data_IF_925687169402
#
_entry.id   IF_925687169402
#
_cell.length_a   1.000
_cell.length_b   1.000
_cell.length_c   1.000
_cell.angle_alpha   90.00
_cell.angle_beta   90.00
_cell.angle_gamma   90.00
#
_symmetry.space_group_name_H-M   'P 1'
#
loop_
_entity.id
_entity.type
_entity.pdbx_description
1 polymer ?
#
# COMPACT_ATOMS: atom_id res chain seq x y z
N UNK A 1 -17.21 4.46 4.57
CA UNK A 1 -17.93 4.16 3.48
C UNK A 1 -18.19 2.34 3.46
N UNK A 2 -18.89 1.73 2.73
CA UNK A 2 -18.72 0.48 2.94
C UNK A 2 -17.69 -0.34 1.22
N UNK A 3 -17.27 -1.70 2.00
CA UNK A 3 -15.75 -1.68 1.29
C UNK A 3 -16.00 -1.91 -0.34
N UNK A 4 -17.60 -2.06 -0.90
CA UNK A 4 -17.64 -1.85 -2.23
C UNK A 4 -17.71 -0.81 -2.74
N UNK A 5 -17.47 0.11 -2.22
CA UNK A 5 -17.73 1.78 -2.42
C UNK A 5 -16.40 2.17 -2.39
N UNK A 6 -15.50 1.35 -1.13
CA UNK A 6 -14.24 2.08 -1.22
C UNK A 6 -13.54 1.31 -2.44
N UNK A 7 -13.68 0.25 -3.16
CA UNK A 7 -13.17 -0.08 -3.96
C UNK A 7 -13.46 0.15 -5.49
N UNK A 8 -14.44 0.93 -5.80
CA UNK A 8 -15.29 1.47 -7.09
C UNK A 8 -14.30 3.20 -6.50
N UNK A 9 -13.78 3.84 -5.58
CA UNK A 9 -13.57 4.81 -5.34
C UNK A 9 -11.63 4.55 -6.00
N UNK A 10 -11.10 2.89 -5.02
CA UNK A 10 -9.79 3.00 -5.63
C UNK A 10 -9.94 2.37 -6.86
N UNK A 11 -10.44 2.38 -7.83
CA UNK A 11 -10.56 1.82 -9.06
C UNK A 11 -10.58 2.89 -10.05
N UNK A 12 -11.00 3.60 -9.75
CA UNK A 12 -11.37 5.16 -10.06
C UNK A 12 -10.09 6.26 -10.27
N UNK A 13 -9.19 6.18 -8.93
CA UNK A 13 -7.98 6.67 -8.42
C UNK A 13 -6.83 6.08 -9.44
N UNK A 14 -7.57 4.88 -9.54
CA UNK A 14 -6.23 4.23 -9.82
C UNK A 14 -6.12 4.66 -11.66
N UNK A 15 -7.39 4.42 -12.00
CA UNK A 15 -7.29 4.46 -13.83
C UNK A 15 -7.05 5.98 -13.97
N UNK A 16 -7.31 6.93 -12.78
CA UNK A 16 -6.98 8.04 -13.37
C UNK A 16 -5.24 8.32 -13.24
N UNK A 17 -4.96 7.48 -12.22
CA UNK A 17 -3.24 7.43 -12.30
C UNK A 17 -2.83 6.77 -13.22
N UNK A 18 -3.10 6.12 -14.05
CA UNK A 18 -2.61 5.56 -15.38
C UNK A 18 -2.94 5.80 -16.37
N UNK A 19 -3.80 7.03 -15.86
CA UNK A 19 -4.25 7.74 -17.71
C UNK A 19 -3.39 8.49 -18.06
N UNK A 20 -2.61 8.41 -19.49
CA UNK A 20 -1.86 8.61 -20.36
C UNK A 20 -2.05 9.65 -21.48
N UNK A 21 -1.01 10.43 -21.50
CA UNK A 21 -1.46 11.88 -22.85
C UNK A 21 -1.03 10.70 -24.62
N UNK A 22 -1.19 11.57 -25.26
CA UNK A 22 -1.22 11.15 -26.80
C UNK A 22 0.29 10.51 -27.06
N UNK A 23 1.09 11.40 -26.53
CA UNK A 23 3.04 10.75 -26.29
C UNK A 23 3.06 9.87 -25.44
N UNK A 24 2.23 9.10 -24.54
CA UNK A 24 2.11 7.76 -24.33
C UNK A 24 2.95 8.03 -22.15
N UNK A 25 2.95 9.40 -21.99
CA UNK A 25 3.32 9.72 -20.73
C UNK A 25 2.18 10.06 -19.71
N UNK A 26 2.61 9.67 -18.43
CA UNK A 26 1.69 9.89 -17.07
C UNK A 26 1.01 11.04 -17.72
N UNK A 27 -0.02 11.21 -17.20
CA UNK A 27 -0.89 13.06 -17.18
C UNK A 27 -0.53 13.15 -15.88
N UNK A 28 -0.37 12.60 -14.98
CA UNK A 28 -0.47 12.41 -13.05
C UNK A 28 0.60 12.12 -12.98
N UNK A 29 2.00 12.71 -13.16
CA UNK A 29 3.21 12.45 -12.77
C UNK A 29 3.48 11.88 -11.65
N UNK A 30 4.39 10.42 -10.90
CA UNK A 30 4.79 9.68 -9.79
C UNK A 30 4.34 10.81 -8.33
N UNK A 31 4.88 11.79 -8.77
CA UNK A 31 5.25 13.00 -7.28
C UNK A 31 3.73 13.62 -6.69
N UNK A 32 2.77 13.75 -8.30
CA UNK A 32 1.91 14.45 -7.83
C UNK A 32 0.70 12.76 -7.18
N UNK A 33 0.77 12.13 -7.34
CA UNK A 33 0.22 10.73 -7.04
C UNK A 33 0.20 10.98 -5.87
N UNK A 34 -1.23 10.71 -5.23
CA UNK A 34 -1.62 10.97 -3.49
C UNK A 34 -1.47 8.96 -3.36
N UNK A 35 -0.43 8.46 -2.37
CA UNK A 35 -0.91 7.47 -1.81
C UNK A 35 -2.24 6.99 -1.39
N UNK A 36 -3.05 6.19 -1.52
CA UNK A 36 -4.53 6.15 -0.91
C UNK A 36 -4.20 4.89 0.12
N UNK A 37 -4.88 5.67 1.00
CA UNK A 37 -4.88 5.17 2.90
C UNK A 37 -6.47 4.30 2.97
N UNK A 38 -6.34 3.44 3.36
CA UNK A 38 -7.46 2.66 3.70
C UNK A 38 -7.39 2.75 4.99
N UNK A 39 -8.34 2.95 5.82
CA UNK A 39 -8.35 3.33 7.27
C UNK A 39 -9.73 2.32 7.27
N UNK A 40 -9.64 0.99 8.15
CA UNK A 40 -11.05 0.62 8.52
C UNK A 40 -10.97 -0.62 9.23
N UNK A 41 -11.81 -1.70 10.08
CA UNK A 41 -11.35 -2.57 10.98
C UNK A 41 -10.51 -3.66 10.20
N UNK A 42 -9.67 -4.12 11.41
CA UNK A 42 -9.63 -5.58 10.80
C UNK A 42 -10.06 -6.37 10.31
N UNK A 43 -9.87 -7.07 9.21
CA UNK A 43 -11.00 -8.31 8.72
C UNK A 43 -12.40 -7.86 7.46
N UNK A 44 -12.47 -6.89 7.65
CA UNK A 44 -13.19 -6.03 6.57
C UNK A 44 -12.91 -6.08 4.84
N UNK A 45 -12.09 -6.98 4.99
CA UNK A 45 -11.28 -7.55 3.13
C UNK A 45 -10.53 -6.30 3.05
N UNK A 46 -9.85 -5.52 3.35
CA UNK A 46 -8.92 -4.29 2.72
C UNK A 46 -7.97 -5.06 1.95
N UNK A 47 -6.87 -5.84 1.85
CA UNK A 47 -5.90 -7.18 1.42
C UNK A 47 -6.67 -7.61 0.73
N UNK A 48 -8.22 -8.14 0.12
CA UNK A 48 -9.02 -8.83 -0.72
C UNK A 48 -9.63 -8.06 -1.94
N UNK A 49 -9.63 -6.65 -1.46
CA UNK A 49 -10.05 -5.82 -2.61
C UNK A 49 -8.96 -5.55 -3.13
N UNK A 50 -7.78 -5.69 -2.62
CA UNK A 50 -6.21 -4.92 -3.24
C UNK A 50 -6.33 -6.30 -4.80
N UNK A 51 -6.28 -7.82 -4.19
CA UNK A 51 -6.48 -8.64 -5.26
C UNK A 51 -7.49 -8.52 -6.41
N UNK A 52 -9.07 -8.38 -6.16
CA UNK A 52 -9.75 -7.79 -6.53
C UNK A 52 -9.64 -7.14 -7.66
N UNK A 53 -9.20 -5.90 -6.96
CA UNK A 53 -8.83 -4.34 -7.93
C UNK A 53 -7.65 -4.70 -8.97
N UNK A 54 -6.54 -5.68 -8.66
CA UNK A 54 -5.62 -5.83 -8.95
C UNK A 54 -6.19 -6.59 -10.46
N UNK A 55 -6.42 -7.71 -10.28
CA UNK A 55 -7.45 -8.47 -11.92
C UNK A 55 -8.13 -8.37 -12.36
N UNK A 56 -9.18 -7.14 -11.72
CA UNK A 56 -9.97 -6.47 -12.38
C UNK A 56 -9.32 -5.36 -13.48
N UNK A 57 -7.93 -4.71 -13.16
CA UNK A 57 -7.43 -3.92 -14.28
C UNK A 57 -6.49 -4.31 -14.56
N UNK A 58 -6.02 -5.65 -14.60
CA UNK A 58 -4.87 -6.42 -15.40
C UNK A 58 -3.53 -5.99 -15.15
N UNK A 59 -2.80 -5.67 -13.68
CA UNK A 59 -2.14 -4.60 -13.16
C UNK A 59 -0.99 -5.79 -12.34
N UNK A 60 -0.07 -6.08 -12.00
CA UNK A 60 0.56 -6.18 -11.12
C UNK A 60 0.05 -5.52 -9.43
N UNK A 61 0.16 -7.18 -8.58
CA UNK A 61 0.02 -6.48 -7.28
C UNK A 61 1.61 -7.19 -6.59
N UNK A 62 1.83 -6.25 -5.69
CA UNK A 62 3.34 -5.86 -4.57
C UNK A 62 2.87 -6.17 -3.13
N UNK A 63 2.05 -6.69 -2.41
CA UNK A 63 1.54 -6.53 -0.83
C UNK A 63 2.53 -6.95 0.52
N UNK A 64 2.62 -6.06 1.09
CA UNK A 64 3.29 -6.32 2.61
C UNK A 64 2.76 -6.09 3.73
N UNK A 65 2.85 -6.93 4.82
CA UNK A 65 2.27 -6.41 6.22
C UNK A 65 3.36 -5.50 6.66
N UNK A 66 3.35 -4.68 7.23
CA UNK A 66 4.53 -3.72 7.94
C UNK A 66 5.08 -3.78 9.07
N UNK A 67 4.36 -4.70 9.47
CA UNK A 67 4.15 -4.92 10.83
C UNK A 67 5.24 -6.33 10.88
N UNK A 68 5.73 -6.88 10.45
CA UNK A 68 6.86 -7.86 10.55
C UNK A 68 8.20 -7.23 9.40
N UNK A 69 8.32 -5.88 8.85
CA UNK A 69 9.64 -4.96 8.72
C UNK A 69 10.42 -3.96 9.58
N UNK A 70 11.29 -4.89 9.43
CA UNK A 70 12.36 -3.36 10.31
C UNK A 70 13.28 -2.29 9.33
N UNK A 71 13.88 -1.64 9.82
CA UNK A 71 14.47 -0.46 9.29
C UNK A 71 15.23 -0.58 8.26
N UNK A 72 16.08 -1.93 8.44
CA UNK A 72 17.16 -2.35 7.61
C UNK A 72 16.27 -2.92 6.28
N UNK A 73 15.25 -3.86 6.68
CA UNK A 73 15.06 -4.38 5.33
C UNK A 73 13.87 -3.54 4.32
N UNK A 74 13.20 -2.42 5.06
CA UNK A 74 12.20 -1.48 4.40
C UNK A 74 13.82 -0.32 3.62
N UNK A 75 14.44 0.26 3.78
CA UNK A 75 15.28 0.99 3.51
C UNK A 75 16.70 0.27 2.93
N UNK A 76 16.59 -0.76 3.04
CA UNK A 76 18.20 -1.40 2.56
C UNK A 76 19.44 -1.71 3.59
N UNK A 77 20.61 -2.21 3.40
CA UNK A 77 21.74 -2.44 4.44
C UNK A 77 22.64 -1.12 4.30
N UNK A 78 23.35 -0.50 5.11
CA UNK A 78 24.48 0.35 4.52
C UNK A 78 25.64 -0.41 4.44
N UNK A 79 26.25 -0.21 3.39
CA UNK A 79 27.66 -0.63 2.97
C UNK A 79 28.23 0.20 2.49
N UNK A 80 29.38 0.11 2.65
CA UNK A 80 30.65 1.28 2.67
C UNK A 80 31.42 1.00 0.61
N UNK A 81 30.95 2.29 -0.19
CA UNK A 81 31.51 2.12 -1.12
C UNK A 81 33.20 2.98 -1.53
N UNK A 82 34.30 2.76 -2.10
CA UNK A 82 34.68 3.88 -2.38
C UNK A 82 34.67 4.81 -3.41
N UNK A 83 34.85 5.92 -3.61
CA UNK A 83 34.43 6.90 -4.83
C UNK A 83 35.34 7.85 -4.83
N UNK A 84 36.19 8.48 -5.79
CA UNK A 84 37.04 9.46 -6.24
C UNK A 84 36.58 11.12 -6.52
N UNK A 85 36.65 11.71 -5.79
CA UNK A 85 36.49 13.00 -6.09
C UNK A 85 37.54 14.08 -5.97
N UNK A 86 37.67 14.91 -7.03
CA UNK A 86 38.84 16.19 -7.25
C UNK A 86 40.21 15.09 -7.01
N UNK A 87 40.70 14.04 -7.46
CA UNK A 87 41.54 12.87 -7.72
C UNK A 87 41.98 12.53 -6.57
N UNK A 88 40.98 12.95 -4.94
CA UNK A 88 40.99 11.77 -4.10
C UNK A 88 39.53 10.64 -3.69
N UNK A 89 40.17 9.90 -2.73
CA UNK A 89 39.78 8.42 -2.65
C UNK A 89 38.76 8.79 -1.44
N UNK A 90 37.66 8.71 -1.39
CA UNK A 90 36.78 8.66 0.01
C UNK A 90 35.88 7.67 -0.13
N UNK A 91 35.88 6.95 1.39
CA UNK A 91 34.68 5.96 1.44
C UNK A 91 32.91 6.88 1.73
N UNK A 92 32.52 6.56 1.19
CA UNK A 92 30.59 6.85 0.90
C UNK A 92 29.63 5.74 1.40
N UNK A 93 29.51 5.87 2.63
CA UNK A 93 28.14 5.07 2.71
C UNK A 93 27.09 5.25 1.88
N UNK A 94 26.73 3.74 1.17
CA UNK A 94 25.39 4.00 0.38
C UNK A 94 24.87 2.48 0.97
N UNK A 95 23.17 2.71 0.16
CA UNK A 95 22.14 1.58 1.08
C UNK A 95 22.03 0.28 -0.38
N UNK A 96 21.58 -0.50 0.23
CA UNK A 96 21.44 -1.63 -1.31
C UNK A 96 19.93 -0.80 -1.41
N UNK A 97 19.75 -1.68 -2.84
CA UNK A 97 18.03 -1.49 -3.02
C UNK A 97 17.28 -2.12 -1.50
N UNK A 98 15.87 -1.70 -1.62
CA UNK A 98 15.12 -1.88 -0.16
C UNK A 98 14.42 -3.00 -0.77
N UNK A 99 13.87 -4.28 -0.05
CA UNK A 99 13.57 -5.47 -0.45
C UNK A 99 11.90 -5.03 -0.93
N UNK A 100 11.52 -4.06 -0.58
CA UNK A 100 10.27 -3.41 -0.89
C UNK A 100 9.88 -2.73 -2.23
N UNK A 101 11.26 -2.48 -2.94
CA UNK A 101 11.32 -1.91 -4.03
C UNK A 101 11.92 -3.13 -5.52
N UNK A 102 12.97 -3.25 -4.51
CA UNK A 102 13.74 -5.03 -5.25
C UNK A 102 11.81 -5.95 -5.59
N UNK A 103 11.40 -6.01 -5.22
CA UNK A 103 9.74 -6.56 -4.93
C UNK A 103 8.67 -6.13 -6.31
N UNK A 104 8.20 -4.63 -6.58
CA UNK A 104 8.26 -4.14 -7.44
C UNK A 104 8.78 -4.49 -8.98
N UNK A 105 10.18 -4.56 -9.11
CA UNK A 105 10.88 -4.82 -10.08
C UNK A 105 10.66 -6.64 -10.45
N UNK A 106 11.08 -7.15 -9.28
CA UNK A 106 10.52 -9.19 -9.72
C UNK A 106 9.38 -8.97 -9.89
N UNK A 107 8.31 -8.04 -9.69
CA UNK A 107 6.82 -8.19 -10.08
C UNK A 107 6.70 -7.87 -11.85
N UNK A 108 7.53 -7.05 -12.35
CA UNK A 108 7.36 -6.66 -13.51
C UNK A 108 8.32 -7.71 -13.95
N UNK A 109 9.49 -7.72 -14.09
CA UNK A 109 10.18 -9.26 -14.86
C UNK A 109 9.96 -10.09 -14.92
N UNK A 110 8.94 -10.81 -13.73
CA UNK A 110 8.30 -12.10 -13.66
C UNK A 110 7.27 -11.87 -14.26
N UNK A 111 6.32 -11.47 -14.15
CA UNK A 111 4.48 -11.14 -14.60
C UNK A 111 5.01 -10.64 -15.94
N UNK A 112 5.92 -10.21 -16.21
CA UNK A 112 5.65 -8.86 -17.75
C UNK A 112 4.82 -7.53 -17.56
N UNK A 113 4.48 -6.97 -16.39
CA UNK A 113 3.68 -6.44 -16.56
C UNK A 113 4.34 -4.99 -16.15
N UNK A 114 3.52 -3.53 -16.50
CA UNK A 114 4.46 -2.44 -16.89
C UNK A 114 3.96 -1.42 -15.28
N UNK A 115 2.53 -1.67 -15.38
CA UNK A 115 1.55 -1.16 -14.64
C UNK A 115 1.47 -1.84 -13.25
N UNK A 116 1.61 -1.46 -11.62
CA UNK A 116 1.22 -2.21 -10.84
C UNK A 116 0.77 -1.22 -9.31
N UNK A 117 0.45 -2.21 -8.06
CA UNK A 117 0.04 -1.33 -6.94
C UNK A 117 0.51 -2.25 -5.82
N UNK A 118 1.69 -1.62 -5.26
CA UNK A 118 2.32 -1.67 -4.15
C UNK A 118 1.68 -1.22 -2.91
N UNK A 119 0.83 -2.43 -2.47
CA UNK A 119 0.09 -2.58 -1.37
C UNK A 119 0.95 -2.59 0.10
N UNK A 120 0.62 -1.37 1.57
CA UNK A 120 1.55 -1.76 2.66
C UNK A 120 0.67 -1.81 3.50
N UNK A 121 -0.22 -3.21 3.81
CA UNK A 121 -0.55 -3.01 4.98
C UNK A 121 -0.14 -3.08 6.52
N UNK A 122 -1.22 -2.15 7.77
CA UNK A 122 -0.86 -2.14 8.64
C UNK A 122 0.29 -0.96 8.70
N UNK A 123 0.27 0.04 8.08
CA UNK A 123 1.39 1.10 8.17
C UNK A 123 1.83 1.96 9.21
N UNK A 124 0.00 2.16 9.69
CA UNK A 124 0.32 2.84 10.65
C UNK A 124 0.32 2.21 12.14
N UNK A 125 0.75 0.63 12.37
CA UNK A 125 1.49 0.11 13.43
C UNK A 125 3.39 -0.31 13.05
N UNK A 126 3.83 0.41 12.31
CA UNK A 126 5.12 0.69 11.87
C UNK A 126 6.01 1.05 13.02
N UNK A 127 7.36 0.20 13.22
CA UNK A 127 7.95 0.76 14.67
C UNK A 127 8.42 2.30 14.79
N UNK A 128 8.71 2.72 15.82
CA UNK A 128 8.74 4.43 16.03
C UNK A 128 10.41 5.01 15.42
N UNK A 129 11.05 3.63 15.13
CA UNK A 129 12.29 3.84 13.74
C UNK A 129 12.28 3.70 12.73
N UNK A 130 10.43 3.20 12.05
CA UNK A 130 10.68 2.91 11.01
C UNK A 130 9.85 4.09 10.09
N UNK A 131 8.80 4.12 11.23
CA UNK A 131 7.66 5.81 10.87
C UNK A 131 7.90 6.90 10.24
N UNK A 132 9.15 7.43 10.03
CA UNK A 132 9.69 8.40 9.68
C UNK A 132 9.84 8.32 7.93
N UNK A 133 11.08 6.88 8.08
CA UNK A 133 11.19 6.41 6.47
C UNK A 133 9.67 5.94 5.94
N UNK A 134 9.17 5.30 6.32
CA UNK A 134 7.76 5.09 5.71
C UNK A 134 6.74 6.40 5.20
N UNK A 135 7.03 7.17 6.16
CA UNK A 135 6.55 8.81 5.90
C UNK A 135 6.83 9.63 4.63
N UNK A 136 8.55 9.60 5.07
CA UNK A 136 9.09 10.07 3.94
C UNK A 136 9.13 9.38 2.04
N UNK A 137 8.64 7.88 2.40
CA UNK A 137 8.56 7.00 1.43
C UNK A 137 7.09 7.10 0.49
N UNK A 138 6.50 7.40 1.72
CA UNK A 138 4.86 7.88 1.15
C UNK A 138 4.44 9.09 0.36
N UNK A 139 5.64 10.20 0.90
CA UNK A 139 5.94 11.52 0.17
C UNK A 139 6.41 11.61 -1.41
N UNK A 140 7.53 10.76 -1.34
CA UNK A 140 8.36 10.95 -2.09
C UNK A 140 8.12 9.92 -3.20
N UNK A 141 8.20 8.49 -2.50
CA UNK A 141 7.95 6.94 -2.95
C UNK A 141 9.42 6.91 -3.39
N UNK A 142 10.28 7.03 -2.85
CA UNK A 142 11.97 6.61 -2.69
C UNK A 142 12.20 6.19 -1.09
N UNK A 143 12.97 5.27 -1.35
CA UNK A 143 14.04 4.39 -0.14
C UNK A 143 15.09 4.43 -0.08
N UNK A 144 16.14 5.57 -0.19
CA UNK A 144 17.30 5.85 -0.19
C UNK A 144 17.49 6.89 -1.71
N UNK A 145 18.49 5.79 -2.42
CA UNK A 145 18.28 6.28 -3.32
C UNK A 145 17.01 5.43 -4.48
N UNK A 146 16.57 4.56 -4.27
CA UNK A 146 15.25 3.98 -4.87
C UNK A 146 14.43 4.53 -5.03
N UNK A 147 13.70 4.96 -6.03
CA UNK A 147 12.66 4.97 -6.44
C UNK A 147 11.83 3.98 -7.05
N UNK A 148 10.51 3.75 -6.71
CA UNK A 148 9.28 3.28 -7.36
C UNK A 148 8.99 3.66 -8.86
N UNK A 149 9.41 2.77 -9.57
CA UNK A 149 9.04 2.52 -11.21
C UNK A 149 7.82 3.55 -11.40
N UNK A 150 7.76 4.60 -12.73
CA UNK A 150 6.54 4.71 -13.54
C UNK A 150 5.54 3.66 -13.72
N UNK A 151 4.03 3.98 -13.52
CA UNK A 151 3.71 2.80 -13.32
C UNK A 151 3.05 2.34 -11.82
N UNK A 152 3.77 2.49 -11.20
CA UNK A 152 3.21 1.77 -9.34
C UNK A 152 2.52 2.85 -8.89
N UNK A 153 1.65 2.30 -8.20
CA UNK A 153 1.06 3.25 -7.35
C UNK A 153 0.84 2.62 -6.25
N UNK A 154 0.71 3.32 -5.02
CA UNK A 154 1.00 3.03 -3.67
C UNK A 154 -0.12 3.16 -3.16
N UNK A 155 -0.47 2.29 -2.27
CA UNK A 155 -2.03 1.88 -1.65
C UNK A 155 -1.48 1.63 -0.43
N UNK A 156 -2.00 1.76 0.87
CA UNK A 156 -1.79 1.79 2.14
C UNK A 156 -2.94 1.54 3.38
N UNK A 157 -2.63 0.57 4.35
CA UNK A 157 -3.76 0.15 4.32
C UNK A 157 -3.14 0.31 6.29
N UNK A 158 -4.23 0.59 7.06
CA UNK A 158 -4.26 0.71 8.90
C UNK A 158 -5.96 0.34 9.18
N UNK A 159 -5.46 0.21 10.86
CA UNK A 159 -6.82 -0.09 11.47
C UNK A 159 -6.56 1.39 12.51
N UNK A 160 -7.93 1.85 12.83
CA UNK A 160 -7.85 2.28 13.86
C UNK A 160 -8.08 2.64 14.95
N UNK A 161 -7.60 3.21 15.66
CA UNK A 161 -6.79 3.43 17.40
C UNK A 161 -7.61 1.93 18.35
N UNK A 162 -8.64 1.91 18.03
CA UNK A 162 -9.53 1.30 18.97
C UNK A 162 -9.47 -0.18 18.65
N UNK A 163 -8.72 -0.92 17.99
CA UNK A 163 -8.67 -1.71 17.60
C UNK A 163 -7.20 -2.27 17.50
N UNK A 164 -6.71 -1.68 17.97
CA UNK A 164 -4.98 -2.03 18.04
C UNK A 164 -4.57 -1.13 18.86
N UNK A 165 -3.41 -1.15 20.07
CA UNK A 165 -3.11 0.03 20.91
C UNK A 165 -1.31 0.08 20.28
N UNK A 166 -1.02 -0.22 19.55
CA UNK A 166 0.36 -0.25 18.68
C UNK A 166 -0.07 0.86 17.48
N UNK A 167 -1.04 1.43 17.57
CA UNK A 167 -1.68 2.20 16.19
C UNK A 167 -0.98 3.69 16.52
N UNK A 168 -0.11 4.28 15.72
CA UNK A 168 0.41 5.67 15.37
C UNK A 168 -0.93 6.78 14.59
N UNK A 169 -1.20 7.86 15.35
CA UNK A 169 -1.86 8.57 14.46
C UNK A 169 -0.92 9.10 13.23
N UNK A 170 -1.17 9.59 12.68
CA UNK A 170 -0.49 10.68 11.61
C UNK A 170 -1.04 11.64 11.45
N UNK A 171 0.10 12.75 11.66
CA UNK A 171 0.02 14.22 11.60
C UNK A 171 -1.04 15.07 10.71
N UNK A 172 -1.54 15.83 11.20
CA UNK A 172 -2.42 16.60 9.61
C UNK A 172 -1.67 16.73 8.88
N UNK A 173 -0.36 17.24 8.32
CA UNK A 173 0.29 17.56 7.34
C UNK A 173 0.55 15.97 6.73
N UNK A 174 0.82 14.68 7.17
CA UNK A 174 0.40 13.48 7.15
C UNK A 174 -0.29 13.43 5.89
N UNK A 175 -1.83 13.78 6.74
CA UNK A 175 -3.03 13.11 6.07
C UNK A 175 -3.22 14.25 4.91
N UNK A 176 -2.66 15.57 4.89
CA UNK A 176 -3.04 16.58 3.61
C UNK A 176 -2.75 15.55 2.18
N UNK A 177 -1.20 14.88 2.65
CA UNK A 177 -0.64 14.16 1.18
C UNK A 177 -1.08 12.66 0.63
N UNK A 178 -2.04 12.32 2.11
CA UNK A 178 -2.70 11.16 1.35
C UNK A 178 -4.47 11.01 0.67
N UNK A 179 -4.44 10.02 0.20
CA UNK A 179 -6.54 10.00 -0.25
C UNK A 179 -6.72 9.12 0.90
N UNK A 180 -7.22 9.61 2.06
CA UNK A 180 -7.73 8.76 3.12
C UNK A 180 -9.28 8.41 2.74
N UNK A 181 -9.67 7.01 2.96
CA UNK A 181 -10.48 5.98 2.50
C UNK A 181 -11.13 5.66 3.78
N UNK A 182 -12.20 5.85 4.50
CA UNK A 182 -12.77 5.33 6.06
C UNK A 182 -13.55 4.49 5.32
N UNK A 183 -13.55 3.09 5.91
CA UNK A 183 -13.94 1.77 5.47
C UNK A 183 -14.78 1.35 6.85
N UNK A 184 -15.90 0.98 6.52
CA UNK A 184 -16.90 0.60 7.53
C UNK A 184 -17.26 -0.49 7.29
N UNK A 185 -17.30 -1.76 8.08
CA UNK A 185 -18.44 -2.35 7.97
C UNK A 185 -19.64 -2.93 8.17
N UNK A 186 -19.95 -3.55 6.44
CA UNK A 186 -21.87 -3.37 6.06
C UNK A 186 -21.89 -5.21 6.07
N UNK A 187 -22.86 -5.48 6.96
CA UNK A 187 -23.05 -7.02 6.58
C UNK A 187 -23.72 -7.45 5.26
N UNK A 188 -24.07 -6.37 4.72
CA UNK A 188 -25.14 -6.43 3.53
C UNK A 188 -24.39 -7.23 2.38
N UNK A 189 -23.58 -5.91 1.86
CA UNK A 189 -22.11 -6.17 1.44
C UNK A 189 -21.20 -7.77 1.58
N UNK A 190 -20.67 -7.87 3.01
CA UNK A 190 -19.98 -8.90 3.71
C UNK A 190 -21.18 -10.56 2.57
N UNK A 191 -22.49 -10.34 3.13
CA UNK A 191 -23.30 -11.33 2.72
C UNK A 191 -23.17 -11.73 1.37
N UNK A 192 -23.35 -10.42 0.19
CA UNK A 192 -23.31 -10.64 -1.20
C UNK A 192 -22.06 -11.22 -1.56
N UNK A 193 -20.43 -10.72 -1.11
CA UNK A 193 -19.50 -11.48 -1.06
C UNK A 193 -19.19 -12.93 -0.83
N UNK A 194 -20.08 -13.45 0.30
CA UNK A 194 -19.70 -14.80 0.67
C UNK A 194 -20.62 -15.66 0.34
N UNK A 195 -21.80 -15.21 -0.75
CA UNK A 195 -22.86 -15.88 -1.40
C UNK A 195 -21.67 -16.10 -2.69
N UNK A 196 -21.32 -14.85 -2.94
CA UNK A 196 -20.20 -15.51 -4.68
C UNK A 196 -19.28 -16.09 -4.42
N UNK A 197 -18.45 -16.49 -2.70
CA UNK A 197 -17.38 -16.84 -2.95
C UNK A 197 -17.42 -18.59 -2.14
N UNK A 198 -19.01 -18.83 -2.33
CA UNK A 198 -19.53 -19.99 -1.87
C UNK A 198 -19.36 -20.43 -0.29
N UNK A 199 -19.20 -19.41 0.28
CA UNK A 199 -18.75 -19.64 1.55
C UNK A 199 -20.58 -20.29 2.17
N UNK A 200 -20.63 -21.60 3.16
CA UNK A 200 -21.50 -22.24 3.79
C UNK A 200 -22.78 -21.29 4.36
N UNK A 201 -23.79 -21.13 3.87
CA UNK A 201 -24.72 -20.70 4.64
C UNK A 201 -25.20 -20.68 5.83
N UNK A 202 -24.59 -21.16 6.87
CA UNK A 202 -24.56 -21.64 7.90
C UNK A 202 -23.77 -21.01 8.93
N UNK A 203 -22.73 -21.05 8.16
CA UNK A 203 -21.26 -19.79 8.92
C UNK A 203 -22.20 -18.34 8.52
N UNK A 204 -22.68 -18.06 7.20
CA UNK A 204 -23.64 -16.79 7.05
C UNK A 204 -24.73 -16.31 8.08
N UNK A 205 -25.71 -17.79 8.45
CA UNK A 205 -26.13 -17.44 9.67
C UNK A 205 -25.93 -17.21 11.00
N UNK A 206 -24.85 -18.04 11.43
CA UNK A 206 -23.96 -17.54 12.80
C UNK A 206 -23.77 -16.31 13.06
N UNK A 207 -22.76 -15.72 12.11
CA UNK A 207 -22.53 -14.54 12.50
C UNK A 207 -23.57 -12.98 12.65
N UNK A 208 -24.85 -13.73 12.21
CA UNK A 208 -26.11 -12.57 12.26
C UNK A 208 -26.48 -12.88 13.90
N UNK A 209 -26.15 -14.37 14.83
CA UNK A 209 -26.92 -14.55 16.16
C UNK A 209 -25.83 -13.55 16.96
N UNK A 210 -24.38 -13.57 16.55
CA UNK A 210 -23.42 -12.62 17.60
C UNK A 210 -23.12 -11.83 17.82
N UNK A 211 -23.83 -10.69 16.42
CA UNK A 211 -24.16 -9.28 16.65
C UNK A 211 -25.29 -9.34 17.04
N UNK A 212 -26.24 -9.49 17.49
CA UNK A 212 -27.48 -9.30 18.21
C UNK A 212 -27.38 -9.21 19.44
N UNK A 213 -26.61 -9.70 20.11
CA UNK A 213 -26.29 -9.91 21.53
C UNK A 213 -25.43 -8.63 22.01
N UNK A 214 -25.20 -7.45 21.19
CA UNK A 214 -24.22 -6.08 21.92
C UNK A 214 -24.77 -5.18 21.90
#
# INVERSE_FOLDING_TARGET
MNIKQAKTQINNAIKSYFSKDDFGNYKIPIERQRPIFLMGPPGIGKTAIMEQVAEELGVGLVSYSMTHHTRQSALGLPFIKKRIYGGQEYSVSEYTMSEIIASVYDMMESAGVKEGILFLDEINCVSETLAPAMLQFLQYKIFGRHRIPDGWIVVTAGNPPEYNNSVREFDIVTWDRLKRIDVEPDYRVWKEYAYQKGVHLRLVGAEMCIRDRH
#
